data_IF_232281544600
#
_entry.id   IF_232281544600
#
_cell.length_a   1.000
_cell.length_b   1.000
_cell.length_c   1.000
_cell.angle_alpha   90.00
_cell.angle_beta   90.00
_cell.angle_gamma   90.00
#
_symmetry.space_group_name_H-M   'P 1'
#
loop_
_entity.id
_entity.type
_entity.pdbx_description
1 polymer ?
#
# COMPACT_ATOMS: atom_id res chain seq x y z
N UNK A 1 24.50 -17.58 -5.40
CA UNK A 1 25.78 -17.61 -5.50
C UNK A 1 25.84 -16.43 -6.91
N UNK A 2 26.79 -15.52 -6.50
CA UNK A 2 26.72 -14.04 -7.22
C UNK A 2 27.77 -14.23 -7.87
N UNK A 3 28.10 -13.75 -8.62
CA UNK A 3 29.48 -13.66 -10.29
C UNK A 3 30.35 -12.12 -9.99
N UNK A 4 31.22 -12.15 -10.70
CA UNK A 4 31.88 -11.19 -11.12
C UNK A 4 30.99 -10.21 -11.29
N UNK A 5 29.78 -10.51 -12.13
CA UNK A 5 29.25 -9.11 -13.10
C UNK A 5 28.24 -8.77 -12.38
N UNK A 6 27.57 -9.66 -11.29
CA UNK A 6 26.45 -9.75 -10.40
C UNK A 6 26.19 -8.42 -10.09
N UNK A 7 25.51 -7.24 -10.23
CA UNK A 7 25.22 -6.00 -9.51
C UNK A 7 24.23 -6.17 -8.80
N UNK A 8 24.43 -5.85 -7.41
CA UNK A 8 22.78 -5.61 -6.48
C UNK A 8 22.69 -4.32 -6.24
N UNK A 9 21.40 -3.59 -6.78
CA UNK A 9 20.97 -2.57 -6.57
C UNK A 9 19.85 -2.59 -5.11
N UNK A 10 20.56 -2.01 -3.62
CA UNK A 10 19.29 -1.67 -2.70
C UNK A 10 18.82 -0.87 -2.73
N UNK A 11 17.03 -0.79 -2.40
CA UNK A 11 16.11 0.81 -2.70
C UNK A 11 15.77 0.90 -1.12
N UNK A 12 16.40 1.75 -0.23
CA UNK A 12 15.51 1.99 1.14
C UNK A 12 14.64 2.78 1.10
N UNK A 13 13.34 2.43 0.88
CA UNK A 13 12.02 3.55 0.91
C UNK A 13 11.88 3.70 2.21
N UNK A 14 11.46 5.09 2.86
CA UNK A 14 10.92 5.72 4.08
C UNK A 14 9.40 5.37 3.75
N UNK A 15 8.90 4.46 5.09
CA UNK A 15 7.50 4.70 5.34
C UNK A 15 6.35 5.84 4.28
N UNK A 16 6.81 7.06 4.98
CA UNK A 16 5.93 7.71 4.41
C UNK A 16 5.95 8.21 3.02
N UNK A 17 7.56 7.68 2.02
CA UNK A 17 7.86 8.12 0.85
C UNK A 17 6.59 6.78 0.03
N UNK A 18 6.72 5.28 0.47
CA UNK A 18 6.33 4.03 0.32
C UNK A 18 4.97 4.30 0.13
N UNK A 19 4.30 5.17 1.38
CA UNK A 19 3.23 5.26 1.32
C UNK A 19 2.35 6.26 0.69
N UNK A 20 3.30 7.36 0.06
CA UNK A 20 2.77 8.10 -0.86
C UNK A 20 2.91 7.42 -2.46
N UNK A 21 3.45 6.60 -2.66
CA UNK A 21 3.73 6.06 -3.63
C UNK A 21 2.70 5.30 -4.17
N UNK A 22 2.34 4.17 -2.68
CA UNK A 22 1.52 3.31 -3.09
C UNK A 22 0.54 3.63 -2.63
N UNK A 23 -0.70 4.98 -2.36
CA UNK A 23 -1.22 5.28 -2.20
C UNK A 23 -2.91 4.57 -3.27
N UNK A 24 -2.08 5.08 -4.59
CA UNK A 24 -2.60 5.07 -5.83
C UNK A 24 -3.44 3.03 -6.06
N UNK A 25 -2.47 2.32 -5.81
CA UNK A 25 -2.67 1.07 -5.74
C UNK A 25 -3.10 0.06 -3.89
N UNK A 26 -3.68 1.17 -2.83
CA UNK A 26 -4.46 0.74 -2.03
C UNK A 26 -5.99 0.18 -2.45
N UNK A 27 -6.67 0.53 -3.53
CA UNK A 27 -7.82 0.07 -3.93
C UNK A 27 -7.37 -1.11 -5.14
N UNK A 28 -6.12 -1.43 -5.42
CA UNK A 28 -6.01 -2.14 -6.54
C UNK A 28 -6.44 -4.14 -5.98
N UNK A 29 -6.49 -4.86 -6.56
CA UNK A 29 -6.60 -6.00 -6.25
C UNK A 29 -5.73 -6.93 -6.45
N UNK A 30 -4.54 -6.37 -7.01
CA UNK A 30 -2.96 -6.88 -7.08
C UNK A 30 -2.20 -7.85 -6.04
N UNK A 31 -1.42 -8.74 -6.36
CA UNK A 31 -0.92 -9.37 -4.97
C UNK A 31 -0.05 -8.64 -4.82
N UNK A 32 0.96 -7.86 -5.20
CA UNK A 32 1.61 -6.52 -4.46
C UNK A 32 0.88 -5.43 -3.74
N UNK A 33 -0.21 -5.11 -4.20
CA UNK A 33 -1.31 -3.98 -3.36
C UNK A 33 -1.41 -4.87 -1.81
N UNK A 34 -1.57 -6.11 -2.27
CA UNK A 34 -1.95 -7.64 -1.01
C UNK A 34 -0.48 -7.14 -0.43
N UNK A 35 0.48 -7.55 -0.43
CA UNK A 35 1.59 -7.91 -0.07
C UNK A 35 2.11 -6.23 0.69
N UNK A 36 1.97 -4.99 0.03
CA UNK A 36 2.34 -4.12 0.36
C UNK A 36 1.00 -3.74 1.89
N UNK A 37 -0.66 -3.66 1.39
CA UNK A 37 -1.50 -3.76 2.61
C UNK A 37 -0.80 -5.14 3.89
N UNK A 38 -0.37 -5.95 4.09
CA UNK A 38 -0.37 -6.98 5.08
C UNK A 38 1.18 -5.81 5.92
N UNK A 39 2.23 -6.06 5.33
CA UNK A 39 3.32 -5.16 5.47
C UNK A 39 3.26 -3.43 6.17
N UNK A 40 1.63 -3.15 5.92
CA UNK A 40 1.78 -1.80 6.26
C UNK A 40 1.00 -2.03 7.57
N UNK A 41 0.01 -2.59 7.72
CA UNK A 41 -1.18 -2.58 8.55
C UNK A 41 -1.55 -4.24 9.60
N UNK A 42 -0.60 -5.31 9.17
CA UNK A 42 -0.90 -6.47 9.53
C UNK A 42 0.94 -6.23 10.78
N UNK A 43 0.53 -7.23 11.82
CA UNK A 43 1.71 -7.62 12.97
C UNK A 43 2.56 -8.52 12.13
N UNK A 44 2.14 -9.48 11.36
CA UNK A 44 2.64 -10.83 10.90
C UNK A 44 3.12 -10.09 9.10
N UNK A 45 4.17 -9.23 8.88
CA UNK A 45 4.79 -9.26 7.87
C UNK A 45 5.59 -10.40 7.13
N UNK A 46 5.63 -9.76 6.12
CA UNK A 46 5.44 -10.72 4.75
C UNK A 46 6.82 -10.39 4.21
N UNK A 47 8.04 -11.63 4.55
CA UNK A 47 9.72 -10.35 4.25
C UNK A 47 9.89 -10.25 3.32
N UNK A 48 9.51 -11.17 2.17
CA UNK A 48 9.36 -10.81 0.84
C UNK A 48 8.78 -11.03 -0.19
N UNK A 49 8.79 -10.77 -1.26
CA UNK A 49 8.07 -10.92 -2.81
C UNK A 49 9.36 -10.87 -3.78
N UNK A 50 9.21 -12.56 -4.30
CA UNK A 50 9.93 -12.43 -5.21
C UNK A 50 9.98 -12.78 -6.59
N UNK A 51 10.50 -12.07 -8.00
CA UNK A 51 9.78 -12.19 -9.52
C UNK A 51 10.64 -12.36 -10.46
N UNK A 52 11.10 -13.03 -11.08
CA UNK A 52 11.96 -12.96 -12.16
C UNK A 52 11.67 -12.02 -13.04
N UNK A 53 12.19 -11.03 -13.11
CA UNK A 53 11.95 -9.80 -14.33
C UNK A 53 12.70 -9.74 -15.69
N UNK A 54 14.07 -10.46 -15.40
CA UNK A 54 15.45 -11.02 -16.45
C UNK A 54 16.28 -10.23 -17.13
N UNK A 55 15.83 -10.04 -18.40
CA UNK A 55 16.28 -8.80 -19.24
C UNK A 55 15.13 -7.63 -18.90
N UNK A 56 14.28 -7.16 -18.28
CA UNK A 56 13.12 -6.19 -18.39
C UNK A 56 13.78 -4.92 -18.36
N UNK A 57 13.96 -4.78 -19.46
CA UNK A 57 14.32 -2.82 -19.81
C UNK A 57 13.55 -1.75 -19.20
N UNK A 58 12.15 -1.79 -19.18
CA UNK A 58 11.54 -0.93 -18.12
C UNK A 58 12.24 -1.02 -16.87
N UNK A 59 12.18 -2.35 -16.47
CA UNK A 59 12.36 -2.49 -14.74
C UNK A 59 13.79 -2.10 -14.21
N UNK A 60 14.87 -2.67 -15.71
CA UNK A 60 16.08 -2.07 -15.01
C UNK A 60 16.49 -0.67 -15.30
N UNK A 61 15.54 0.14 -16.55
CA UNK A 61 15.85 1.54 -16.53
C UNK A 61 15.27 2.27 -15.36
N UNK A 62 13.92 1.91 -15.02
CA UNK A 62 13.44 2.17 -14.07
C UNK A 62 14.25 2.34 -12.76
N UNK A 63 15.39 1.32 -12.29
CA UNK A 63 15.99 1.53 -11.70
C UNK A 63 17.23 2.13 -11.51
N UNK A 64 17.70 2.31 -12.51
CA UNK A 64 18.91 3.10 -13.17
C UNK A 64 18.63 4.44 -13.18
N UNK A 65 17.58 5.01 -13.46
CA UNK A 65 17.12 6.37 -13.00
C UNK A 65 17.11 6.66 -12.04
N UNK A 66 16.19 5.85 -10.75
CA UNK A 66 16.15 5.99 -9.56
C UNK A 66 17.40 5.97 -8.69
N UNK A 67 18.48 5.60 -9.31
CA UNK A 67 19.92 5.37 -8.80
C UNK A 67 21.00 6.73 -9.09
N UNK A 68 21.01 7.39 -10.35
CA UNK A 68 21.15 8.66 -11.03
C UNK A 68 20.63 9.97 -10.49
N UNK A 69 19.15 10.20 -10.03
CA UNK A 69 18.11 10.72 -9.20
C UNK A 69 18.58 10.95 -8.01
N UNK A 70 19.21 10.04 -7.32
CA UNK A 70 19.50 9.98 -5.83
C UNK A 70 21.19 10.47 -5.81
N UNK A 71 21.50 10.35 -6.81
CA UNK A 71 22.80 11.22 -6.80
C UNK A 71 23.06 12.69 -7.15
N UNK A 72 21.96 13.15 -7.78
CA UNK A 72 21.64 14.53 -8.37
C UNK A 72 21.72 15.40 -6.86
N UNK A 73 20.54 14.72 -5.86
CA UNK A 73 20.00 14.89 -4.63
C UNK A 73 19.74 16.17 -4.39
N UNK A 74 18.92 16.65 -5.33
CA UNK A 74 18.41 18.60 -5.19
C UNK A 74 16.72 18.61 -4.81
N UNK A 75 16.40 19.84 -4.69
CA UNK A 75 15.30 19.84 -4.13
C UNK A 75 14.28 19.46 -4.72
N UNK A 76 14.08 18.71 -5.64
CA UNK A 76 13.17 18.18 -6.85
C UNK A 76 13.33 16.48 -6.41
N UNK A 77 14.62 15.86 -6.25
CA UNK A 77 14.83 14.50 -6.33
C UNK A 77 13.94 13.46 -5.37
N UNK A 78 13.68 13.96 -4.21
CA UNK A 78 12.64 13.23 -3.81
C UNK A 78 11.01 12.87 -4.59
N UNK A 79 10.59 14.48 -5.23
CA UNK A 79 9.43 14.08 -5.82
C UNK A 79 9.96 13.33 -7.10
N UNK A 80 10.97 13.51 -8.15
CA UNK A 80 10.84 12.51 -8.81
C UNK A 80 11.26 11.12 -8.72
N UNK A 81 11.92 11.00 -7.61
CA UNK A 81 12.50 9.54 -6.77
C UNK A 81 10.77 8.73 -6.77
N UNK A 82 9.93 9.41 -6.19
CA UNK A 82 8.58 9.14 -5.60
C UNK A 82 7.65 8.92 -6.89
N UNK A 83 8.23 9.50 -7.98
CA UNK A 83 7.53 9.23 -9.25
C UNK A 83 8.42 8.20 -9.79
N UNK A 84 9.00 7.82 -9.90
CA UNK A 84 9.93 6.77 -10.88
C UNK A 84 10.11 4.95 -10.07
N UNK A 85 9.47 5.61 -8.41
CA UNK A 85 9.15 4.42 -7.83
C UNK A 85 7.97 3.54 -7.82
N UNK A 86 6.80 5.03 -7.80
CA UNK A 86 5.39 4.50 -8.30
C UNK A 86 5.19 4.02 -10.12
N UNK A 87 6.51 4.31 -10.73
CA UNK A 87 5.96 3.98 -12.14
C UNK A 87 6.53 2.59 -12.04
N UNK A 88 7.42 2.22 -11.52
CA UNK A 88 8.29 1.01 -11.37
C UNK A 88 7.04 -0.22 -10.57
N UNK A 89 7.05 0.45 -9.82
CA UNK A 89 5.50 -0.54 -9.21
C UNK A 89 4.08 -0.79 -9.81
N UNK A 90 4.01 -0.08 -10.72
CA UNK A 90 3.23 0.04 -11.81
C UNK A 90 3.56 -1.41 -13.21
N UNK A 91 5.01 -1.12 -13.80
CA UNK A 91 5.35 -1.85 -14.38
C UNK A 91 5.53 -3.31 -13.37
N UNK A 92 5.89 -3.55 -12.35
CA UNK A 92 5.79 -4.78 -11.68
C UNK A 92 4.43 -5.52 -11.91
N UNK A 93 3.92 -4.45 -11.42
CA UNK A 93 2.19 -5.17 -11.05
C UNK A 93 1.89 -5.38 -12.51
N UNK A 94 1.47 -4.88 -13.91
CA UNK A 94 1.27 -4.92 -14.94
C UNK A 94 1.93 -6.40 -15.53
N UNK A 95 3.20 -6.41 -15.01
CA UNK A 95 3.76 -7.96 -16.00
C UNK A 95 4.10 -9.00 -14.97
N UNK A 96 3.79 -8.73 -13.91
CA UNK A 96 4.33 -9.94 -13.06
C UNK A 96 3.48 -10.49 -11.92
N UNK A 97 2.61 -9.80 -11.64
CA UNK A 97 1.36 -9.99 -10.85
C UNK A 97 1.08 -11.50 -10.72
N UNK A 98 0.92 -12.66 -11.71
CA UNK A 98 0.26 -13.70 -12.38
C UNK A 98 1.57 -14.58 -11.80
N UNK A 99 3.12 -14.14 -11.91
CA UNK A 99 4.22 -14.77 -11.76
C UNK A 99 5.07 -14.13 -9.85
N UNK A 100 4.61 -13.75 -9.65
CA UNK A 100 4.90 -13.45 -8.40
C UNK A 100 5.07 -14.50 -7.39
N UNK A 101 6.28 -14.99 -6.62
CA UNK A 101 6.75 -15.98 -5.94
C UNK A 101 6.53 -15.37 -4.29
N UNK A 102 5.50 -16.23 -3.45
CA UNK A 102 5.40 -15.15 -1.71
C UNK A 102 6.46 -16.51 -1.64
N UNK A 103 6.54 -15.66 -0.37
CA UNK A 103 7.02 -16.12 1.33
C UNK A 103 5.88 -17.49 1.59
N UNK A 104 6.03 -18.74 1.46
CA UNK A 104 4.95 -19.82 1.75
C UNK A 104 3.57 -19.48 2.78
N UNK A 105 3.75 -18.18 3.49
CA UNK A 105 2.78 -17.76 4.10
C UNK A 105 1.76 -17.09 3.98
N UNK A 106 1.84 -16.71 2.28
CA UNK A 106 1.36 -15.22 1.74
C UNK A 106 -0.59 -16.02 1.76
N UNK A 107 -0.25 -17.06 0.91
CA UNK A 107 -1.66 -17.78 0.05
C UNK A 107 -2.89 -17.40 0.89
N UNK A 108 -2.81 -17.70 2.19
CA UNK A 108 -3.93 -17.81 2.71
C UNK A 108 -4.26 -17.17 4.27
N UNK A 109 -3.53 -15.83 4.13
CA UNK A 109 -3.70 -14.58 5.02
C UNK A 109 -5.02 -14.39 5.28
N UNK A 110 -5.98 -14.73 6.28
CA UNK A 110 -7.32 -14.12 6.41
C UNK A 110 -6.83 -12.78 6.58
N UNK A 111 -5.87 -12.64 7.52
CA UNK A 111 -5.87 -11.36 7.94
C UNK A 111 -5.96 -10.20 7.11
N UNK A 112 -5.22 -10.42 6.04
CA UNK A 112 -4.90 -9.45 4.53
C UNK A 112 -6.20 -9.46 3.88
N UNK A 113 -7.19 -9.99 4.10
CA UNK A 113 -8.54 -9.63 3.40
C UNK A 113 -9.15 -8.73 4.37
N UNK A 114 -9.49 -9.20 5.63
CA UNK A 114 -9.89 -7.85 5.95
C UNK A 114 -9.59 -6.48 6.09
N UNK A 115 -8.47 -6.13 5.78
CA UNK A 115 -7.67 -4.96 5.52
C UNK A 115 -8.22 -4.68 4.14
N UNK A 116 -7.94 -5.36 3.41
CA UNK A 116 -8.51 -5.40 2.02
C UNK A 116 -10.04 -4.78 2.11
N UNK A 117 -10.73 -5.71 2.83
CA UNK A 117 -11.69 -5.44 2.55
C UNK A 117 -12.34 -3.66 3.23
N UNK A 118 -11.58 -3.55 4.46
CA UNK A 118 -11.83 -2.23 4.96
C UNK A 118 -11.65 -0.66 3.92
N UNK A 119 -10.21 -1.08 3.52
CA UNK A 119 -9.57 -0.75 2.60
C UNK A 119 -10.72 -0.04 1.16
N UNK A 120 -11.12 -1.44 0.82
CA UNK A 120 -11.86 -1.01 -0.10
C UNK A 120 -13.07 -0.10 -0.06
N UNK A 121 -13.94 -0.48 1.40
CA UNK A 121 -14.84 0.14 1.56
C UNK A 121 -14.93 1.42 2.55
N UNK A 122 -13.64 1.98 2.70
CA UNK A 122 -13.40 2.80 3.83
C UNK A 122 -14.12 4.22 4.25
N UNK A 123 -15.10 4.26 3.23
CA UNK A 123 -16.04 5.48 3.52
C UNK A 123 -17.04 5.15 4.21
N UNK A 124 -17.80 4.31 4.34
CA UNK A 124 -18.92 3.65 5.09
C UNK A 124 -18.88 2.77 5.67
N UNK A 125 -18.04 2.29 5.27
CA UNK A 125 -17.92 0.46 6.32
C UNK A 125 -18.28 0.40 7.75
N UNK A 126 -18.74 -0.77 8.21
CA UNK A 126 -19.36 -0.68 9.57
C UNK A 126 -18.80 -1.76 10.39
N UNK A 127 -18.36 -2.58 11.04
CA UNK A 127 -18.09 -3.65 11.87
C UNK A 127 -18.92 -4.43 11.48
N UNK A 128 -20.75 -3.85 11.74
CA UNK A 128 -21.69 -5.28 11.08
C UNK A 128 -21.44 -5.71 9.45
N UNK A 129 -21.62 -4.49 8.92
CA UNK A 129 -21.10 -4.66 7.18
C UNK A 129 -19.84 -6.04 6.98
N UNK A 130 -18.70 -5.89 7.53
CA UNK A 130 -17.61 -6.38 7.99
C UNK A 130 -17.97 -8.16 9.18
N UNK A 131 -19.18 -8.30 9.73
CA UNK A 131 -19.73 -9.25 10.44
C UNK A 131 -20.37 -10.27 9.35
N UNK A 132 -21.50 -9.28 8.92
CA UNK A 132 -21.76 -10.06 7.56
C UNK A 132 -21.31 -10.40 6.06
N UNK A 133 -19.97 -9.92 5.83
CA UNK A 133 -19.30 -10.25 4.81
C UNK A 133 -18.63 -11.69 5.04
N UNK A 134 -17.77 -11.68 5.97
CA UNK A 134 -16.63 -12.30 6.74
C UNK A 134 -17.85 -13.82 7.55
N UNK A 135 -19.43 -13.50 7.48
CA UNK A 135 -19.67 -14.59 8.46
C UNK A 135 -19.45 -14.65 9.36
N UNK A 136 -18.99 -14.20 10.75
CA UNK A 136 -18.50 -14.14 12.16
C UNK A 136 -19.57 -13.07 12.59
N UNK A 137 -18.99 -12.94 14.37
CA UNK A 137 -20.19 -12.15 15.26
C UNK A 137 -19.05 -10.74 15.49
N UNK A 138 -19.69 -9.83 15.46
CA UNK A 138 -19.36 -8.01 15.52
C UNK A 138 -18.10 -8.78 16.75
N UNK A 139 -18.45 -9.04 18.08
CA UNK A 139 -17.10 -9.19 18.88
C UNK A 139 -15.80 -9.72 18.22
N UNK A 140 -16.12 -10.74 17.46
CA UNK A 140 -15.05 -11.22 16.91
C UNK A 140 -14.57 -10.78 16.02
N UNK A 141 -15.29 -9.97 15.06
CA UNK A 141 -14.30 -9.40 13.47
C UNK A 141 -13.64 -8.24 14.59
N UNK A 142 -13.85 -7.68 15.52
CA UNK A 142 -13.27 -6.47 16.53
C UNK A 142 -12.13 -7.54 16.90
N UNK A 143 -12.32 -7.98 17.41
CA UNK A 143 -11.06 -8.97 18.04
C UNK A 143 -9.83 -9.47 16.77
N UNK A 144 -10.62 -10.14 15.92
CA UNK A 144 -9.11 -10.51 14.79
C UNK A 144 -8.84 -9.25 14.08
N UNK A 145 -9.90 -8.06 14.22
CA UNK A 145 -8.88 -6.86 13.68
C UNK A 145 -7.97 -6.67 14.77
N UNK A 146 -7.98 -6.32 15.94
CA UNK A 146 -7.01 -6.08 16.61
C UNK A 146 -5.87 -6.75 16.72
N UNK A 147 -6.23 -8.54 16.63
CA UNK A 147 -5.39 -9.66 17.11
C UNK A 147 -4.05 -9.17 15.65
N UNK A 148 -4.74 -9.17 14.27
CA UNK A 148 -3.93 -9.11 13.17
C UNK A 148 -3.83 -7.73 13.01
N UNK A 149 -4.26 -6.77 13.17
CA UNK A 149 -2.89 -5.23 13.04
C UNK A 149 -2.40 -4.52 14.01
N UNK A 150 -2.55 -4.88 14.93
CA UNK A 150 -2.68 -4.27 16.79
C UNK A 150 -3.50 -3.15 16.67
N UNK A 151 -4.48 -2.86 16.08
CA UNK A 151 -5.00 -1.31 16.25
C UNK A 151 -6.56 -1.77 16.56
N UNK A 152 -7.32 -0.86 16.86
CA UNK A 152 -8.92 -1.05 16.96
C UNK A 152 -9.31 -0.83 15.58
N UNK A 153 -10.63 -1.54 15.27
CA UNK A 153 -11.24 -1.36 14.03
C UNK A 153 -11.31 0.59 13.88
N UNK A 154 -11.59 1.40 14.42
CA UNK A 154 -11.83 2.42 14.72
C UNK A 154 -10.12 2.83 14.11
N UNK A 155 -9.26 2.86 14.84
CA UNK A 155 -8.27 3.64 14.59
C UNK A 155 -7.34 3.21 13.43
N UNK A 156 -7.64 2.02 13.22
CA UNK A 156 -7.41 1.63 11.79
C UNK A 156 -8.05 1.77 10.73
N UNK A 157 -9.01 2.30 10.99
CA UNK A 157 -10.37 2.83 9.66
C UNK A 157 -8.89 4.37 9.59
N UNK A 158 -9.68 4.94 10.62
CA UNK A 158 -9.11 6.64 11.09
C UNK A 158 -7.71 6.40 9.71
N UNK A 159 -6.46 5.78 10.01
CA UNK A 159 -5.17 5.65 9.58
C UNK A 159 -5.43 5.50 8.49
N UNK A 160 -6.60 4.46 7.60
CA UNK A 160 -6.61 4.68 6.20
C UNK A 160 -7.29 5.76 5.54
N UNK A 161 -8.02 6.48 6.54
CA UNK A 161 -8.57 7.54 5.70
C UNK A 161 -7.89 8.65 5.67
N UNK A 162 -7.03 8.55 6.88
CA UNK A 162 -5.59 9.90 6.54
C UNK A 162 -4.84 9.58 6.00
N UNK A 163 -4.29 8.53 5.31
CA UNK A 163 -3.92 8.67 4.30
C UNK A 163 -4.03 8.71 2.88
N UNK A 164 -5.28 8.23 2.53
CA UNK A 164 -6.22 8.77 1.29
C UNK A 164 -6.49 10.57 1.19
N UNK A 165 -6.87 10.80 2.04
CA UNK A 165 -6.77 12.53 2.27
C UNK A 165 -5.10 13.00 1.90
N UNK A 166 -4.43 12.84 2.36
CA UNK A 166 -3.16 13.08 2.18
C UNK A 166 -3.08 13.09 0.68
N UNK A 167 -3.83 12.02 0.16
CA UNK A 167 -3.24 11.93 -2.02
C UNK A 167 -4.07 12.96 -2.18
N UNK A 168 -5.20 12.92 -1.48
CA UNK A 168 -6.26 13.90 -2.30
C UNK A 168 -5.96 15.47 -2.12
N UNK A 169 -5.26 15.41 -0.59
CA UNK A 169 -4.80 16.95 -0.95
C UNK A 169 -3.37 17.23 -1.50
N UNK A 170 -2.68 16.51 -1.89
CA UNK A 170 -0.80 16.60 -2.61
C UNK A 170 -1.70 16.36 -4.21
N UNK A 171 -2.64 15.75 -5.09
CA UNK A 171 -2.97 15.49 -5.98
C UNK A 171 -4.46 16.00 -6.22
N UNK A 172 -4.98 17.04 -6.18
CA UNK A 172 -5.90 17.47 -6.46
C UNK A 172 -6.13 18.62 -5.77
N UNK A 173 -7.24 19.96 -6.54
CA UNK A 173 -7.53 20.97 -6.41
C UNK A 173 -8.83 20.90 -5.31
N UNK A 174 -8.92 19.68 -4.57
CA UNK A 174 -10.48 19.58 -3.78
C UNK A 174 -10.09 20.33 -2.10
N UNK A 175 -11.20 21.22 -2.06
CA UNK A 175 -11.03 21.72 -0.70
C UNK A 175 -10.82 20.93 0.48
N UNK A 176 -11.08 21.16 1.79
CA UNK A 176 -10.77 20.14 2.92
C UNK A 176 -12.56 19.86 2.95
N UNK A 177 -13.36 20.76 2.75
CA UNK A 177 -15.17 19.70 2.84
C UNK A 177 -14.54 18.75 1.54
N UNK A 178 -14.66 19.08 0.58
CA UNK A 178 -14.21 18.18 -0.76
C UNK A 178 -14.18 16.98 -0.30
N UNK A 179 -12.74 16.84 0.14
CA UNK A 179 -11.84 15.95 1.09
C UNK A 179 -12.55 15.12 1.87
N UNK A 180 -13.42 15.75 3.23
CA UNK A 180 -13.84 15.34 4.27
C UNK A 180 -14.84 14.46 3.54
N UNK A 181 -15.93 14.77 2.96
CA UNK A 181 -16.81 14.22 1.67
C UNK A 181 -16.70 12.50 1.17
N UNK A 182 -15.68 13.07 0.27
CA UNK A 182 -15.02 11.62 -0.62
C UNK A 182 -14.40 10.79 0.60
N UNK A 183 -13.67 11.14 1.77
CA UNK A 183 -13.12 9.92 2.36
C UNK A 183 -14.44 9.72 3.49
N UNK A 184 -16.22 10.10 3.29
CA UNK A 184 -16.80 9.61 3.74
C UNK A 184 -17.38 10.44 5.55
N UNK A 185 -16.81 11.54 5.44
CA UNK A 185 -17.00 12.22 7.12
C UNK A 185 -18.33 13.16 6.40
N UNK A 186 -19.26 12.94 7.11
CA UNK A 186 -21.01 13.49 6.65
C UNK A 186 -20.56 15.52 7.33
N UNK A 187 -20.06 15.27 8.32
CA UNK A 187 -19.63 16.87 8.92
C UNK A 187 -18.17 17.09 8.69
N UNK A 188 -17.60 18.09 8.08
CA UNK A 188 -16.47 18.58 7.79
C UNK A 188 -15.43 18.69 9.04
N UNK A 189 -16.17 19.18 9.74
CA UNK A 189 -15.32 19.65 11.32
C UNK A 189 -14.95 18.62 12.31
N UNK A 190 -15.92 17.75 12.02
CA UNK A 190 -15.38 16.58 12.31
C UNK A 190 -13.94 15.71 12.08
N UNK A 191 -13.54 15.96 10.30
CA UNK A 191 -12.40 15.43 9.96
C UNK A 191 -11.25 16.98 10.57
N UNK A 192 -11.22 17.88 10.50
CA UNK A 192 -10.49 18.83 11.38
C UNK A 192 -10.10 18.75 12.55
#
# INVERSE_FOLDING_TARGET
VFDDETVLLNILVKTSTFLEAFSNYVRDKSDIANFFLNNLYTKNKIDYIHFHSHQDFQIQNSLLQMFEENQINDHYSNRILCSLFSLLLAYITRKYQDKIEYASSFKNNEGTQIIQYISKHYKNITLTQISQYFHYSIPYCSKWIKETTGYSYHTLLTQIKIQISKQLLLNTSFSIAQIAEEIGYQNPETFI
#
